data_IF_982112874855
#
_entry.id   IF_982112874855
#
_cell.length_a   1.000
_cell.length_b   1.000
_cell.length_c   1.000
_cell.angle_alpha   90.00
_cell.angle_beta   90.00
_cell.angle_gamma   90.00
#
_symmetry.space_group_name_H-M   'P 1'
#
loop_
_entity.id
_entity.type
_entity.pdbx_description
1 polymer ?
#
# COMPACT_ATOMS: atom_id res chain seq x y z
N UNK A 1 5.15 -16.61 -8.05
CA UNK A 1 3.83 -15.52 -8.40
C UNK A 1 3.35 -16.03 -9.79
N UNK A 2 1.89 -16.29 -9.78
CA UNK A 2 1.49 -16.76 -11.00
C UNK A 2 1.09 -15.39 -12.03
N UNK A 3 0.52 -15.63 -13.03
CA UNK A 3 0.47 -14.46 -13.90
C UNK A 3 -0.72 -13.55 -13.52
N UNK A 4 -0.15 -11.89 -13.95
CA UNK A 4 -1.17 -11.06 -13.60
C UNK A 4 -1.02 -9.82 -14.82
N UNK A 5 -2.49 -9.65 -15.06
CA UNK A 5 -2.68 -8.53 -15.57
C UNK A 5 -3.35 -7.52 -15.19
N UNK A 6 -2.70 -6.26 -15.64
CA UNK A 6 -3.04 -5.14 -15.04
C UNK A 6 -3.64 -3.96 -16.08
N UNK A 7 -4.86 -2.91 -16.19
CA UNK A 7 -5.39 -2.34 -17.58
C UNK A 7 -6.14 -1.55 -17.12
N UNK A 8 -6.79 -0.82 -17.91
CA UNK A 8 -7.98 0.27 -17.49
C UNK A 8 -8.43 0.67 -18.95
N UNK A 9 -9.55 0.61 -18.89
CA UNK A 9 -11.03 0.49 -19.89
C UNK A 9 -11.40 1.89 -20.02
N UNK A 10 -12.05 2.04 -21.51
CA UNK A 10 -12.89 2.99 -22.22
C UNK A 10 -13.92 2.85 -22.46
N UNK A 11 -14.31 3.67 -22.04
CA UNK A 11 -16.41 3.85 -23.18
C UNK A 11 -16.09 4.02 -24.29
N UNK A 12 -16.68 4.07 -25.67
CA UNK A 12 -17.03 3.96 -27.03
C UNK A 12 -17.00 5.87 -26.74
N UNK A 13 -17.19 6.50 -26.03
CA UNK A 13 -17.36 7.90 -26.37
C UNK A 13 -15.70 8.68 -25.89
N UNK A 14 -14.49 7.63 -25.76
CA UNK A 14 -13.21 7.60 -24.84
C UNK A 14 -12.74 7.84 -23.44
N UNK A 15 -13.84 8.46 -22.73
CA UNK A 15 -13.92 8.31 -21.28
C UNK A 15 -13.28 6.82 -20.64
N UNK A 16 -13.33 6.99 -19.25
CA UNK A 16 -12.65 5.68 -18.51
C UNK A 16 -13.87 5.43 -17.85
N UNK A 17 -13.78 3.85 -17.95
CA UNK A 17 -14.68 3.40 -16.66
C UNK A 17 -13.95 3.59 -15.47
N UNK A 18 -14.46 3.46 -14.23
CA UNK A 18 -13.84 3.45 -13.28
C UNK A 18 -13.43 2.35 -12.62
N UNK A 19 -12.36 1.87 -12.06
CA UNK A 19 -11.62 1.07 -11.70
C UNK A 19 -12.97 0.11 -10.42
N UNK A 20 -13.37 1.05 -9.50
CA UNK A 20 -14.41 0.41 -8.81
C UNK A 20 -15.96 0.45 -9.21
N UNK A 21 -15.99 0.98 -10.45
CA UNK A 21 -17.36 1.02 -11.14
C UNK A 21 -16.87 -0.42 -11.71
N UNK A 22 -15.93 -1.08 -12.48
CA UNK A 22 -15.60 -2.61 -12.52
C UNK A 22 -15.41 -3.31 -11.62
N UNK A 23 -14.97 -3.15 -10.24
CA UNK A 23 -14.98 -4.29 -9.00
C UNK A 23 -16.35 -4.25 -8.74
N UNK A 24 -17.17 -3.36 -8.54
CA UNK A 24 -18.48 -3.40 -7.84
C UNK A 24 -19.17 -4.41 -9.12
N UNK A 25 -19.18 -4.21 -9.85
CA UNK A 25 -19.80 -5.21 -11.43
C UNK A 25 -19.00 -6.58 -10.85
N UNK A 26 -17.94 -6.73 -10.84
CA UNK A 26 -16.97 -8.19 -11.36
C UNK A 26 -17.72 -9.00 -9.87
N UNK A 27 -17.85 -7.95 -8.59
CA UNK A 27 -18.15 -8.42 -7.40
C UNK A 27 -19.43 -9.14 -7.59
N UNK A 28 -20.38 -8.73 -7.75
CA UNK A 28 -21.80 -9.09 -8.26
C UNK A 28 -22.00 -10.33 -9.36
N UNK A 29 -20.82 -9.97 -10.23
CA UNK A 29 -20.24 -11.53 -11.45
C UNK A 29 -19.85 -12.63 -10.50
N UNK A 30 -19.40 -12.31 -9.35
CA UNK A 30 -18.63 -13.35 -8.29
C UNK A 30 -17.03 -13.45 -8.75
N UNK A 31 -16.38 -12.26 -9.10
CA UNK A 31 -15.40 -11.89 -9.53
C UNK A 31 -14.30 -11.13 -8.62
N UNK A 32 -13.38 -11.47 -7.71
CA UNK A 32 -12.68 -10.90 -6.94
C UNK A 32 -11.59 -9.83 -7.62
N UNK A 33 -11.73 -9.07 -8.24
CA UNK A 33 -10.40 -8.07 -8.67
C UNK A 33 -9.94 -6.94 -7.54
N UNK A 34 -8.35 -6.45 -7.77
CA UNK A 34 -7.65 -5.92 -7.06
C UNK A 34 -7.54 -4.44 -7.70
N UNK A 35 -7.72 -3.23 -7.61
CA UNK A 35 -7.92 -2.10 -7.55
C UNK A 35 -6.90 -0.63 -7.64
N UNK A 36 -6.61 0.16 -8.11
CA UNK A 36 -6.06 1.18 -7.37
C UNK A 36 -4.58 1.06 -7.66
N UNK A 37 -4.11 2.14 -6.89
CA UNK A 37 -2.54 1.94 -7.34
C UNK A 37 -1.81 0.93 -6.91
N UNK A 38 -1.92 -0.60 -6.44
CA UNK A 38 -1.07 -1.48 -5.72
C UNK A 38 -0.17 -0.96 -4.69
N UNK A 39 0.07 0.41 -3.85
CA UNK A 39 0.66 0.91 -3.06
C UNK A 39 2.03 1.23 -4.05
N UNK A 40 1.97 1.36 -5.03
CA UNK A 40 2.98 2.08 -5.96
C UNK A 40 2.46 2.82 -6.83
N UNK A 41 2.16 4.32 -5.97
CA UNK A 41 1.70 5.61 -6.67
C UNK A 41 2.31 5.82 -7.86
N UNK A 42 3.99 5.95 -7.38
CA UNK A 42 5.05 6.56 -8.37
C UNK A 42 4.66 5.39 -9.73
N UNK A 43 4.80 4.33 -10.07
CA UNK A 43 4.51 3.45 -11.12
C UNK A 43 3.20 4.06 -11.49
N UNK A 44 1.86 3.88 -10.37
CA UNK A 44 0.63 4.34 -11.17
C UNK A 44 0.93 5.45 -12.25
N UNK A 45 1.93 6.73 -11.31
CA UNK A 45 1.61 7.84 -12.06
C UNK A 45 2.73 7.55 -13.23
N UNK A 46 3.50 6.87 -13.79
CA UNK A 46 4.32 6.89 -14.50
C UNK A 46 3.62 6.43 -15.54
N UNK A 47 2.98 4.91 -15.56
CA UNK A 47 1.69 4.54 -16.93
C UNK A 47 0.44 4.96 -16.80
N UNK A 48 -0.70 5.61 -16.27
CA UNK A 48 -1.33 5.82 -16.42
C UNK A 48 -1.24 7.68 -16.44
N UNK A 49 0.18 8.01 -17.31
CA UNK A 49 0.36 9.56 -17.57
C UNK A 49 -0.39 10.10 -16.15
N UNK A 50 0.28 10.47 -15.03
CA UNK A 50 0.21 11.28 -14.01
C UNK A 50 1.18 11.97 -13.76
N UNK A 51 1.52 13.42 -13.49
CA UNK A 51 2.66 13.93 -13.39
C UNK A 51 2.51 14.59 -12.63
N UNK A 52 3.50 15.80 -11.89
CA UNK A 52 3.58 16.58 -10.16
C UNK A 52 2.63 17.62 -10.53
N UNK A 53 1.73 18.32 -11.35
CA UNK A 53 0.55 18.95 -11.21
C UNK A 53 -0.51 18.50 -10.84
N UNK A 54 -1.09 17.71 -11.51
CA UNK A 54 -2.12 17.22 -11.16
C UNK A 54 -2.02 16.27 -9.42
N UNK A 55 -0.89 15.67 -9.58
CA UNK A 55 -0.85 15.08 -8.28
C UNK A 55 -0.93 16.05 -7.35
N UNK A 56 -0.47 16.98 -7.38
CA UNK A 56 -1.17 18.66 -6.75
C UNK A 56 -2.50 18.89 -6.33
N UNK A 57 -2.69 18.87 -7.21
CA UNK A 57 -3.91 19.43 -7.40
C UNK A 57 -5.49 18.33 -7.21
N UNK A 58 -4.99 16.99 -6.98
CA UNK A 58 -5.99 15.93 -6.50
C UNK A 58 -4.94 15.39 -5.29
N UNK A 59 -4.37 16.02 -4.83
CA UNK A 59 -4.18 16.11 -3.51
C UNK A 59 -4.42 17.04 -2.57
N UNK A 60 -5.26 18.59 -3.15
CA UNK A 60 -5.86 19.20 -2.95
C UNK A 60 -7.33 19.07 -2.70
N UNK A 61 -7.62 18.31 -3.66
CA UNK A 61 -8.66 17.60 -3.85
C UNK A 61 -8.20 16.04 -2.96
N UNK A 62 -7.27 16.10 -2.28
CA UNK A 62 -6.80 15.07 -1.23
C UNK A 62 -6.89 13.67 -1.93
N UNK A 63 -5.45 12.78 -2.09
CA UNK A 63 -5.39 11.50 -2.47
C UNK A 63 -5.24 10.35 -1.77
N UNK A 64 -5.91 9.03 -1.97
CA UNK A 64 -5.60 7.44 -1.54
C UNK A 64 -5.49 6.73 -2.94
N UNK A 65 -5.08 5.12 -1.94
CA UNK A 65 -5.63 3.88 -2.96
C UNK A 65 -7.07 3.60 -2.78
N UNK A 66 -8.01 3.93 -2.44
CA UNK A 66 -9.16 3.54 -1.09
C UNK A 66 -10.88 4.52 -1.50
N UNK A 67 -10.38 5.84 -2.16
CA UNK A 67 -11.83 6.76 -2.62
C UNK A 67 -12.70 6.15 -3.80
N UNK A 68 -13.82 6.55 -3.93
CA UNK A 68 -14.56 6.36 -4.82
C UNK A 68 -14.45 6.90 -6.14
N UNK A 69 -13.30 7.81 -6.33
CA UNK A 69 -12.70 8.98 -6.97
C UNK A 69 -11.97 8.41 -8.11
N UNK A 70 -11.95 7.31 -8.92
CA UNK A 70 -11.48 6.51 -9.92
C UNK A 70 -11.21 7.42 -11.03
N UNK A 71 -11.63 8.56 -11.15
CA UNK A 71 -11.38 9.51 -12.57
C UNK A 71 -11.53 11.23 -11.75
N UNK A 72 -10.36 11.83 -12.03
CA UNK A 72 -10.08 13.13 -11.36
C UNK A 72 -9.37 13.57 -13.27
N UNK A 73 -10.32 15.11 -13.24
CA UNK A 73 -9.94 15.81 -14.46
C UNK A 73 -9.54 14.41 -15.89
N UNK A 74 -10.57 13.73 -15.90
CA UNK A 74 -11.02 13.04 -17.17
C UNK A 74 -9.61 11.78 -16.81
N UNK A 75 -8.88 11.68 -15.82
CA UNK A 75 -7.72 10.83 -16.12
C UNK A 75 -8.01 9.78 -15.09
N UNK A 76 -7.80 8.38 -15.30
CA UNK A 76 -7.89 7.30 -13.97
C UNK A 76 -6.72 7.59 -13.00
N UNK A 77 -7.37 7.36 -11.79
CA UNK A 77 -6.13 7.19 -10.38
C UNK A 77 -5.47 6.34 -9.87
N UNK A 78 -5.98 5.35 -11.04
CA UNK A 78 -5.69 3.91 -10.39
C UNK A 78 -5.94 2.82 -11.77
N UNK A 79 -5.09 1.59 -11.41
CA UNK A 79 -5.92 0.41 -12.76
C UNK A 79 -6.98 -0.86 -11.90
N UNK A 80 -7.06 -1.61 -12.99
CA UNK A 80 -7.60 -2.93 -12.30
C UNK A 80 -6.67 -3.57 -12.74
N UNK A 81 -6.41 -4.86 -11.77
CA UNK A 81 -5.23 -5.42 -11.69
C UNK A 81 -5.82 -7.22 -11.53
N UNK A 82 -5.80 -8.33 -12.35
CA UNK A 82 -5.97 -9.35 -12.34
C UNK A 82 -4.96 -9.99 -12.27
N UNK A 83 -4.96 -10.78 -11.27
CA UNK A 83 -3.85 -11.77 -10.90
C UNK A 83 -4.28 -13.42 -10.49
N UNK A 84 -3.98 -14.23 -11.74
CA UNK A 84 -4.01 -15.49 -11.37
C UNK A 84 -3.59 -16.33 -10.40
N UNK A 85 -4.13 -17.54 -9.55
CA UNK A 85 -3.48 -18.39 -9.05
C UNK A 85 -2.68 -20.03 -9.85
N UNK A 86 -2.02 -20.67 -9.00
CA UNK A 86 -1.54 -22.04 -9.11
C UNK A 86 -3.04 -22.46 -9.44
N UNK A 87 -4.25 -22.48 -8.84
CA UNK A 87 -5.10 -23.09 -8.94
C UNK A 87 -6.12 -22.73 -10.11
N UNK A 88 -5.73 -21.43 -10.38
CA UNK A 88 -6.96 -20.76 -11.64
C UNK A 88 -6.69 -21.32 -12.84
N UNK A 89 -7.63 -21.94 -13.57
CA UNK A 89 -8.15 -22.63 -14.85
C UNK A 89 -8.66 -21.65 -15.64
N UNK A 90 -8.47 -22.58 -17.07
CA UNK A 90 -8.61 -21.83 -18.39
C UNK A 90 -10.18 -21.21 -18.23
N UNK A 91 -11.12 -21.79 -17.82
CA UNK A 91 -12.28 -21.63 -17.25
C UNK A 91 -12.31 -20.28 -16.58
N UNK A 92 -11.77 -20.10 -15.37
CA UNK A 92 -11.78 -18.68 -14.68
C UNK A 92 -11.37 -17.80 -15.94
N UNK A 93 -10.11 -17.65 -16.43
CA UNK A 93 -10.00 -16.92 -17.51
C UNK A 93 -11.10 -16.43 -18.38
N UNK A 94 -11.47 -17.34 -18.79
CA UNK A 94 -13.43 -17.16 -20.07
C UNK A 94 -14.36 -16.16 -18.92
N UNK A 95 -14.64 -17.11 -17.72
CA UNK A 95 -15.05 -16.12 -16.83
C UNK A 95 -14.87 -15.32 -16.99
N UNK A 96 -13.99 -14.27 -16.68
CA UNK A 96 -13.37 -13.06 -17.08
C UNK A 96 -13.79 -12.00 -18.24
N UNK A 97 -13.17 -12.79 -19.30
CA UNK A 97 -13.42 -12.10 -20.54
C UNK A 97 -14.79 -12.07 -20.70
N UNK A 98 -15.64 -13.12 -20.44
CA UNK A 98 -17.23 -13.14 -20.98
C UNK A 98 -17.79 -12.05 -19.92
N UNK A 99 -17.62 -11.46 -18.76
CA UNK A 99 -17.74 -10.55 -17.58
C UNK A 99 -17.11 -9.35 -18.23
N UNK A 100 -16.33 -9.22 -19.19
CA UNK A 100 -15.82 -8.13 -19.84
C UNK A 100 -16.58 -7.74 -21.14
N UNK A 101 -17.01 -8.80 -22.04
CA UNK A 101 -18.03 -8.86 -23.02
C UNK A 101 -19.20 -8.00 -22.45
N UNK A 102 -19.66 -8.73 -21.73
CA UNK A 102 -20.85 -8.68 -21.16
C UNK A 102 -21.55 -7.04 -20.75
N UNK A 103 -20.45 -6.84 -19.84
CA UNK A 103 -20.88 -5.26 -19.11
C UNK A 103 -20.66 -4.12 -20.05
N UNK A 104 -19.19 -4.43 -20.52
CA UNK A 104 -18.54 -3.21 -21.37
C UNK A 104 -18.01 -3.28 -22.89
N UNK A 105 -18.75 -4.26 -23.55
CA UNK A 105 -18.73 -4.32 -25.16
C UNK A 105 -19.78 -4.00 -25.42
N UNK A 106 -20.01 -3.07 -26.40
CA UNK A 106 -21.02 -2.64 -26.91
C UNK A 106 -21.41 -3.37 -28.36
N UNK A 107 -21.63 -4.45 -28.24
CA UNK A 107 -22.31 -5.34 -29.76
C UNK A 107 -23.35 -4.95 -30.32
N UNK A 108 -23.21 -5.29 -32.07
CA UNK A 108 -24.30 -4.08 -32.64
C UNK A 108 -25.69 -4.15 -32.77
N UNK A 109 -26.13 -5.46 -31.78
CA UNK A 109 -27.32 -5.92 -31.00
C UNK A 109 -27.78 -4.49 -30.37
N UNK A 110 -27.13 -3.90 -29.97
CA UNK A 110 -27.45 -3.15 -28.45
C UNK A 110 -27.94 -1.49 -29.04
N UNK A 111 -27.86 -1.51 -30.36
CA UNK A 111 -27.85 0.07 -30.75
C UNK A 111 -29.52 0.80 -31.00
N UNK A 112 -30.46 0.38 -30.23
CA UNK A 112 -31.71 0.99 -29.84
C UNK A 112 -32.06 1.69 -28.88
N UNK A 113 -31.00 2.80 -28.51
CA UNK A 113 -31.29 3.95 -27.56
C UNK A 113 -30.92 5.21 -27.31
N UNK A 114 -31.69 5.72 -27.78
CA UNK A 114 -30.94 7.30 -28.14
C UNK A 114 -30.21 8.31 -28.86
N UNK A 115 -30.21 9.32 -29.31
CA UNK A 115 -29.78 10.17 -30.27
C UNK A 115 -28.38 11.25 -30.30
N UNK A 116 -27.99 11.15 -31.17
CA UNK A 116 -26.50 12.18 -31.20
C UNK A 116 -27.13 13.74 -31.47
N UNK A 117 -25.97 14.41 -30.73
CA UNK A 117 -25.79 16.11 -30.87
C UNK A 117 -24.76 16.53 -30.69
N UNK A 118 -24.01 16.39 -31.53
CA UNK A 118 -22.44 16.63 -31.92
C UNK A 118 -22.25 18.39 -31.56
N UNK A 119 -21.51 18.93 -31.09
CA UNK A 119 -20.28 19.78 -31.96
C UNK A 119 -18.64 19.22 -30.90
N UNK A 120 -17.79 19.86 -32.21
CA UNK A 120 -16.21 19.41 -31.77
C UNK A 120 -15.31 20.59 -31.44
N UNK A 121 -14.02 20.02 -30.97
CA UNK A 121 -12.56 20.30 -30.97
C UNK A 121 -12.31 21.70 -32.08
N UNK A 122 -10.90 22.27 -31.37
CA UNK A 122 -9.82 21.52 -30.91
C UNK A 122 -8.60 22.29 -29.57
N UNK A 123 -8.24 22.00 -29.03
CA UNK A 123 -6.87 21.99 -29.86
C UNK A 123 -5.57 20.88 -28.68
N UNK A 124 -4.63 20.72 -28.60
CA UNK A 124 -3.50 20.00 -28.17
C UNK A 124 -3.24 20.64 -26.47
N UNK A 125 -2.75 19.54 -25.86
CA UNK A 125 -1.63 19.84 -24.83
C UNK A 125 -1.57 19.05 -23.73
N UNK A 126 -0.38 17.76 -22.96
CA UNK A 126 0.34 18.15 -21.52
C UNK A 126 -0.29 18.06 -20.70
N UNK A 127 -0.47 17.03 -19.85
CA UNK A 127 -0.12 16.27 -18.72
C UNK A 127 -0.57 16.31 -17.52
N UNK A 128 -1.71 15.27 -16.97
CA UNK A 128 -1.36 14.17 -15.85
C UNK A 128 -1.51 14.16 -14.09
N UNK A 129 -2.72 13.06 -14.14
CA UNK A 129 -2.69 12.71 -12.11
C UNK A 129 -3.98 12.87 -11.27
N UNK A 130 -3.90 11.62 -10.49
CA UNK A 130 -4.72 11.32 -8.98
C UNK A 130 -5.98 11.45 -8.13
N UNK A 131 -6.04 10.78 -6.76
CA UNK A 131 -7.97 10.02 -6.14
C UNK A 131 -7.97 11.16 -4.53
N UNK A 132 -8.57 10.28 -3.11
CA UNK A 132 -8.19 10.89 -1.73
C UNK A 132 -8.22 9.90 -0.50
N UNK A 133 -7.41 10.91 0.37
CA UNK A 133 -6.43 10.18 1.51
C UNK A 133 -7.53 9.54 3.05
N UNK A 134 -6.99 8.40 3.45
CA UNK A 134 -7.14 8.02 4.85
C UNK A 134 -5.60 6.67 5.22
N UNK A 135 -6.16 6.62 6.34
CA UNK A 135 -5.00 5.38 7.14
C UNK A 135 -6.43 4.58 8.52
N UNK A 136 -6.00 3.28 8.32
CA UNK A 136 -6.41 2.26 8.65
C UNK A 136 -5.61 1.68 10.34
N UNK A 137 -4.31 1.59 10.18
CA UNK A 137 -3.91 1.29 11.48
C UNK A 137 -2.57 1.40 11.45
N UNK A 138 -1.61 1.24 12.42
CA UNK A 138 0.04 1.87 12.90
C UNK A 138 0.50 0.76 13.47
N UNK A 139 1.57 0.16 12.35
CA UNK A 139 2.96 -0.87 12.92
C UNK A 139 3.73 -0.51 13.13
N UNK A 140 4.41 -0.32 14.21
CA UNK A 140 5.45 0.32 14.96
C UNK A 140 6.81 -0.95 14.69
N UNK A 141 7.90 -0.69 14.01
CA UNK A 141 8.67 -1.88 14.32
C UNK A 141 10.16 -1.12 14.71
N UNK A 142 10.62 -1.03 16.08
CA UNK A 142 11.41 -0.09 15.83
C UNK A 142 12.71 -0.77 15.91
N UNK A 143 12.91 -2.12 16.14
CA UNK A 143 13.74 -3.10 16.04
C UNK A 143 13.52 -3.15 14.82
N UNK A 144 14.65 -3.59 13.80
CA UNK A 144 14.70 -3.49 12.40
C UNK A 144 14.80 -5.30 12.12
N UNK A 145 13.93 -5.58 11.39
CA UNK A 145 13.75 -7.29 11.62
C UNK A 145 13.20 -7.98 12.68
N UNK A 146 12.63 -7.65 14.36
CA UNK A 146 11.83 -7.80 14.96
C UNK A 146 10.03 -7.79 14.59
N UNK A 147 9.58 -8.82 15.12
CA UNK A 147 7.87 -8.09 15.44
C UNK A 147 7.39 -6.75 15.59
N UNK A 148 7.06 -6.28 15.03
CA UNK A 148 6.70 -4.75 15.39
C UNK A 148 5.45 -4.90 15.71
N UNK A 149 4.99 -3.94 16.52
CA UNK A 149 3.82 -4.06 17.50
C UNK A 149 2.61 -2.61 16.86
N UNK A 150 1.05 -2.90 16.93
CA UNK A 150 0.00 -1.90 16.35
C UNK A 150 0.17 -1.06 17.76
N UNK A 151 -0.61 0.03 17.48
CA UNK A 151 -0.27 1.26 18.11
C UNK A 151 -1.87 2.06 17.42
N UNK A 152 -2.54 2.36 18.12
CA UNK A 152 -3.87 3.97 18.25
C UNK A 152 -3.58 4.84 17.36
N UNK A 153 -2.34 5.48 17.55
CA UNK A 153 -1.89 6.48 17.98
C UNK A 153 -0.39 6.44 18.18
N UNK A 154 0.67 7.30 17.17
CA UNK A 154 2.18 7.31 17.51
C UNK A 154 2.57 8.78 16.83
N UNK A 155 3.28 9.21 17.78
CA UNK A 155 4.33 10.45 17.31
C UNK A 155 4.98 10.22 15.23
N UNK A 156 4.79 11.68 15.15
CA UNK A 156 5.41 11.87 13.50
C UNK A 156 6.58 12.86 13.59
N UNK A 157 7.54 12.08 13.06
CA UNK A 157 9.21 13.15 12.80
C UNK A 157 9.12 13.24 11.19
N UNK A 158 9.93 14.84 10.82
CA UNK A 158 10.81 14.60 9.81
C UNK A 158 10.82 13.63 8.57
N UNK A 159 11.00 12.30 9.60
CA UNK A 159 11.78 11.14 8.62
C UNK A 159 10.63 9.87 8.84
N UNK A 160 9.48 9.96 9.07
CA UNK A 160 8.93 9.18 9.40
C UNK A 160 7.84 9.38 11.43
N UNK A 161 7.43 7.94 11.38
CA UNK A 161 6.93 7.22 12.63
C UNK A 161 8.19 7.45 13.14
N UNK A 162 8.08 8.01 15.02
CA UNK A 162 9.19 8.18 15.86
C UNK A 162 9.63 6.91 16.58
N UNK A 163 10.79 6.78 15.97
CA UNK A 163 11.67 5.25 16.55
C UNK A 163 11.22 4.16 15.67
N UNK A 164 10.58 4.36 14.50
CA UNK A 164 10.44 3.11 13.22
C UNK A 164 11.26 2.90 12.57
N UNK A 165 11.98 1.72 13.05
CA UNK A 165 13.06 0.94 12.43
C UNK A 165 14.38 1.74 12.92
N UNK A 166 14.44 2.61 13.76
CA UNK A 166 15.76 3.11 14.29
C UNK A 166 16.53 2.65 14.64
N UNK A 167 16.61 1.17 15.35
CA UNK A 167 17.53 0.38 15.85
C UNK A 167 17.35 -1.05 15.25
N UNK A 168 18.76 -1.51 15.32
CA UNK A 168 19.13 -2.92 14.90
C UNK A 168 20.03 -3.71 15.79
N UNK A 169 20.03 -5.30 16.04
CA UNK A 169 20.19 -5.46 17.76
C UNK A 169 21.63 -5.82 16.70
N UNK A 170 22.83 -6.47 17.55
CA UNK A 170 23.97 -6.54 17.71
C UNK A 170 24.49 -7.46 18.46
N UNK A 171 24.96 -8.55 17.81
CA UNK A 171 25.87 -9.83 18.97
C UNK A 171 27.00 -8.95 19.75
N UNK A 172 26.86 -9.81 20.95
CA UNK A 172 28.28 -9.93 21.95
C UNK A 172 29.38 -9.47 21.30
N UNK A 173 29.46 -10.23 19.98
CA UNK A 173 30.45 -10.82 19.00
C UNK A 173 30.45 -9.81 18.21
N UNK A 174 30.07 -8.89 18.19
CA UNK A 174 29.54 -7.58 17.19
C UNK A 174 29.31 -7.39 16.17
N UNK A 175 28.77 -9.00 15.27
CA UNK A 175 27.93 -9.32 14.15
C UNK A 175 26.37 -8.25 14.31
N UNK A 176 25.79 -7.74 13.20
CA UNK A 176 24.57 -7.43 12.82
C UNK A 176 23.74 -8.40 12.77
N UNK A 177 22.39 -8.78 13.66
CA UNK A 177 21.62 -9.75 13.79
C UNK A 177 20.66 -9.17 12.32
N UNK A 178 19.99 -10.14 11.54
CA UNK A 178 18.46 -9.88 10.70
C UNK A 178 17.96 -10.90 10.27
N UNK A 179 16.98 -10.65 9.96
CA UNK A 179 16.23 -11.83 9.62
C UNK A 179 16.28 -13.36 8.79
N UNK A 180 17.42 -12.69 7.86
CA UNK A 180 18.17 -13.91 6.84
C UNK A 180 18.96 -14.17 7.88
N UNK A 181 19.95 -13.86 8.72
CA UNK A 181 21.21 -14.38 9.85
C UNK A 181 20.03 -15.32 10.17
N UNK A 182 19.41 -15.01 11.23
CA UNK A 182 18.34 -15.78 11.56
C UNK A 182 16.68 -15.59 11.87
N UNK A 183 16.22 -16.40 11.41
CA UNK A 183 15.03 -16.70 11.67
C UNK A 183 13.42 -16.05 12.93
N UNK A 184 14.78 -16.45 14.20
CA UNK A 184 14.24 -16.38 15.33
C UNK A 184 14.19 -14.77 15.73
N UNK A 185 14.71 -14.09 14.89
CA UNK A 185 14.60 -12.32 15.59
C UNK A 185 12.85 -12.08 14.99
N UNK A 186 12.53 -12.26 13.72
CA UNK A 186 11.25 -11.93 14.02
C UNK A 186 10.30 -12.67 14.47
N UNK A 187 10.41 -13.50 15.52
CA UNK A 187 9.43 -14.44 16.80
C UNK A 187 9.77 -13.28 18.48
N UNK A 188 10.05 -12.09 17.87
CA UNK A 188 10.81 -11.30 19.08
C UNK A 188 9.62 -10.26 19.09
N UNK A 189 8.53 -10.31 20.19
CA UNK A 189 7.55 -9.13 20.24
C UNK A 189 8.39 -8.42 20.63
N UNK A 190 8.69 -6.71 20.25
CA UNK A 190 8.40 -5.65 21.08
C UNK A 190 7.24 -5.05 21.60
N UNK A 191 6.71 -4.95 23.11
CA UNK A 191 5.71 -4.55 23.51
C UNK A 191 6.68 -3.42 24.48
N UNK A 192 5.93 -2.08 24.44
CA UNK A 192 5.66 -1.48 25.57
C UNK A 192 4.98 -1.92 26.98
N UNK A 193 5.31 -1.72 27.91
CA UNK A 193 4.55 -1.93 29.18
C UNK A 193 4.11 -0.08 29.55
N UNK A 194 2.42 -0.47 29.29
CA UNK A 194 2.13 1.23 29.65
C UNK A 194 2.32 1.89 28.53
N UNK A 195 1.35 2.87 28.63
CA UNK A 195 0.70 3.55 27.25
C UNK A 195 1.36 5.20 26.86
N UNK A 196 1.84 4.81 25.82
CA UNK A 196 2.57 5.93 25.00
C UNK A 196 2.48 7.60 24.54
N UNK A 197 2.01 8.56 25.67
CA UNK A 197 1.14 9.81 25.43
C UNK A 197 2.52 11.00 25.98
N UNK A 198 3.26 10.44 26.82
CA UNK A 198 4.26 11.40 27.59
C UNK A 198 5.72 10.23 27.91
N UNK A 199 6.46 10.43 27.07
CA UNK A 199 7.74 9.73 27.91
C UNK A 199 9.63 10.33 27.42
N UNK A 200 9.90 10.36 28.68
CA UNK A 200 10.86 11.31 28.59
C UNK A 200 12.47 10.36 28.80
N UNK A 201 13.76 11.14 28.92
CA UNK A 201 14.69 10.26 28.36
C UNK A 201 15.03 9.11 29.52
N UNK A 202 14.15 9.43 31.02
CA UNK A 202 14.15 8.25 31.84
C UNK A 202 13.93 7.24 31.64
N UNK A 203 12.62 7.11 30.84
CA UNK A 203 11.91 6.04 30.79
C UNK A 203 11.98 4.72 29.45
N UNK A 204 13.09 5.05 28.79
CA UNK A 204 13.62 4.19 27.62
C UNK A 204 13.80 2.83 28.18
N UNK A 205 13.51 2.36 29.77
CA UNK A 205 13.32 1.02 30.26
C UNK A 205 12.25 0.35 29.98
N UNK A 206 11.86 0.87 28.82
CA UNK A 206 10.34 -0.02 28.31
C UNK A 206 11.32 -0.60 27.31
N UNK A 207 12.65 -0.48 26.92
CA UNK A 207 13.38 -1.07 25.17
C UNK A 207 13.99 -2.83 26.41
N UNK A 208 14.15 -2.78 27.09
CA UNK A 208 14.54 -4.28 28.21
C UNK A 208 13.00 -5.07 28.27
N UNK A 209 12.37 -4.70 28.31
CA UNK A 209 11.06 -5.42 28.46
C UNK A 209 10.42 -5.82 27.26
N UNK A 210 10.94 -5.13 25.82
CA UNK A 210 10.84 -5.38 24.12
C UNK A 210 11.22 -6.58 23.91
N UNK A 211 11.79 -7.39 24.89
CA UNK A 211 12.45 -8.67 24.35
C UNK A 211 12.46 -10.18 25.71
N UNK A 212 10.87 -10.47 25.34
CA UNK A 212 10.30 -11.33 26.17
C UNK A 212 10.60 -12.59 25.50
N UNK A 213 12.05 -13.37 25.50
CA UNK A 213 12.05 -14.90 25.36
C UNK A 213 12.66 -15.79 26.32
N UNK A 214 11.67 -16.64 26.66
CA UNK A 214 12.39 -18.21 27.71
C UNK A 214 13.26 -18.70 27.05
N UNK A 215 14.48 -19.06 28.08
CA UNK A 215 15.62 -18.99 28.16
C UNK A 215 16.54 -18.59 26.63
N UNK A 216 18.06 -18.87 27.42
CA UNK A 216 19.68 -18.92 26.74
C UNK A 216 19.55 -17.96 25.68
N UNK A 217 19.68 -16.72 25.49
CA UNK A 217 20.29 -15.61 25.15
C UNK A 217 20.96 -14.57 26.29
N UNK A 218 22.40 -14.88 26.77
CA UNK A 218 22.83 -13.69 27.59
C UNK A 218 23.39 -12.29 26.51
N UNK A 219 22.66 -11.14 27.62
CA UNK A 219 22.84 -9.96 27.06
C UNK A 219 22.47 -9.50 25.15
N UNK A 220 22.02 -8.58 24.88
CA UNK A 220 22.01 -7.81 23.45
C UNK A 220 22.12 -6.42 23.24
N UNK A 221 22.84 -6.11 22.76
CA UNK A 221 23.29 -4.68 22.43
C UNK A 221 22.37 -3.88 21.17
N UNK A 222 22.02 -2.61 21.46
CA UNK A 222 21.14 -1.76 20.12
C UNK A 222 21.94 -0.58 19.81
N UNK A 223 22.01 -0.32 18.88
CA UNK A 223 22.66 0.95 18.37
C UNK A 223 21.52 1.53 17.47
N UNK A 224 21.67 2.80 17.85
CA UNK A 224 20.65 4.14 16.99
C UNK A 224 21.60 4.52 15.75
N UNK A 225 20.55 4.02 14.63
CA UNK A 225 20.93 4.85 13.25
C UNK A 225 21.11 5.88 13.11
N UNK A 226 21.03 7.21 13.61
CA UNK A 226 20.85 8.33 13.40
C UNK A 226 21.41 9.06 14.58
N UNK A 227 22.10 8.64 15.77
CA UNK A 227 22.73 9.13 16.65
C UNK A 227 24.00 8.21 16.99
N UNK A 228 24.41 7.22 16.40
CA UNK A 228 25.67 6.58 17.24
C UNK A 228 25.41 5.85 18.75
N UNK A 229 24.28 6.49 19.06
CA UNK A 229 24.47 5.66 20.89
C UNK A 229 24.45 4.25 20.31
N UNK A 230 25.47 4.22 22.01
CA UNK A 230 24.77 2.80 22.38
C UNK A 230 24.40 2.23 23.53
N UNK A 231 23.48 1.70 23.33
CA UNK A 231 22.55 1.02 24.81
C UNK A 231 23.00 -0.35 25.11
N UNK A 232 23.38 -0.81 26.10
CA UNK A 232 23.56 -1.84 26.48
C UNK A 232 21.86 -2.35 27.29
N UNK A 233 21.79 -3.61 26.89
CA UNK A 233 20.24 -4.24 27.19
C UNK A 233 20.76 -5.74 28.15
N UNK A 234 21.07 -5.49 29.66
CA UNK A 234 20.87 -6.41 30.73
C UNK A 234 19.52 -6.95 30.26
N UNK A 235 19.28 -8.58 30.18
CA UNK A 235 18.16 -9.34 30.23
C UNK A 235 18.28 -9.98 31.17
N UNK A 236 17.49 -9.98 32.14
CA UNK A 236 17.10 -10.98 33.32
C UNK A 236 16.34 -12.20 33.14
#
# INVERSE_FOLDING_TARGET
>A
MGPMVSFNMKRPDGTWYGYREVEKLATLSGIQLRTGCFCNPGACAKYLGLSHLDLLSNIEAGHVCWDDRDILHGKPTGAVRVSFGYMSTFEDAMKLVNFVENNFVITSSNRCALPPSSISLPIEGIAKAAARHFLSSITVYPIKSCAGFSVDQWPLTSTGLLHDREWILKSTTGEILTQKKSHLVARRNCRSSSNPTHLSLEEMKWISKIIDMKSEVTTMRLISGSAGQLIDLALY
#
